data_IF_182112770343
#
_entry.id   IF_182112770343
#
_cell.length_a   1.000
_cell.length_b   1.000
_cell.length_c   1.000
_cell.angle_alpha   90.00
_cell.angle_beta   90.00
_cell.angle_gamma   90.00
#
_symmetry.space_group_name_H-M   'P 1'
#
loop_
_entity.id
_entity.type
_entity.pdbx_description
1 polymer ?
#
# COMPACT_ATOMS: atom_id res chain seq x y z
N UNK A 1 -7.60 2.87 11.25
CA UNK A 1 -7.97 3.73 12.05
C UNK A 1 -9.39 3.89 11.64
N UNK A 2 -9.75 4.13 10.17
CA UNK A 2 -10.69 4.22 9.94
C UNK A 2 -12.14 3.15 10.33
N UNK A 3 -12.17 1.87 10.32
CA UNK A 3 -12.26 0.68 10.97
C UNK A 3 -12.72 1.08 12.12
N UNK A 4 -11.80 1.51 13.14
CA UNK A 4 -11.99 1.77 14.40
C UNK A 4 -12.66 2.89 14.73
N UNK A 5 -12.68 3.60 14.51
CA UNK A 5 -13.15 5.20 14.11
C UNK A 5 -14.49 5.29 13.51
N UNK A 6 -15.00 4.33 12.85
CA UNK A 6 -16.52 4.04 12.06
C UNK A 6 -16.42 5.08 11.21
N UNK A 7 -14.84 5.55 10.41
CA UNK A 7 -14.83 6.16 9.03
C UNK A 7 -15.30 5.24 7.56
N UNK A 8 -15.58 6.11 6.88
CA UNK A 8 -15.74 5.41 5.50
C UNK A 8 -14.37 5.48 4.93
N UNK A 9 -13.36 4.20 4.45
CA UNK A 9 -12.68 4.47 3.94
C UNK A 9 -12.71 3.42 2.50
N UNK A 10 -12.11 4.48 1.54
CA UNK A 10 -12.05 4.09 -0.13
C UNK A 10 -10.70 3.89 -0.20
N UNK A 11 -10.38 2.56 -1.04
CA UNK A 11 -8.68 2.07 -2.17
C UNK A 11 -9.66 2.78 -3.14
N UNK A 12 -8.48 3.71 -3.94
CA UNK A 12 -8.33 3.81 -5.09
C UNK A 12 -6.94 3.43 -5.40
N UNK A 13 -6.65 3.52 -7.71
CA UNK A 13 -6.17 3.10 -7.72
C UNK A 13 -4.65 4.73 -7.69
N UNK A 14 -3.59 4.35 -7.83
CA UNK A 14 -2.21 5.21 -7.80
C UNK A 14 -3.29 6.51 -8.72
N UNK A 15 -2.60 7.56 -8.48
CA UNK A 15 -2.41 8.51 -9.38
C UNK A 15 -3.45 9.53 -8.68
N UNK A 16 -3.46 10.40 -8.17
CA UNK A 16 -4.40 11.43 -7.46
C UNK A 16 -5.63 12.02 -7.94
N UNK A 17 -5.62 11.86 -9.71
CA UNK A 17 -6.93 11.90 -10.02
C UNK A 17 -8.14 11.13 -9.84
N UNK A 18 -7.50 9.90 -9.34
CA UNK A 18 -8.81 8.39 -8.94
C UNK A 18 -9.25 9.19 -7.42
N UNK A 19 -8.46 9.63 -6.50
CA UNK A 19 -8.96 10.43 -5.50
C UNK A 19 -10.01 11.57 -5.64
N UNK A 20 -8.73 12.24 -6.34
CA UNK A 20 -9.91 14.03 -6.89
C UNK A 20 -11.30 13.32 -7.20
N UNK A 21 -11.66 12.62 -8.36
CA UNK A 21 -13.01 12.08 -8.44
C UNK A 21 -13.94 11.17 -7.61
N UNK A 22 -13.09 10.32 -7.05
CA UNK A 22 -13.93 9.97 -5.71
C UNK A 22 -14.02 10.81 -4.80
N UNK A 23 -13.54 11.90 -4.55
CA UNK A 23 -13.80 12.71 -3.54
C UNK A 23 -15.18 13.93 -3.92
N UNK A 24 -14.77 14.24 -5.57
CA UNK A 24 -16.03 14.68 -5.89
C UNK A 24 -17.28 14.17 -6.24
N UNK A 25 -17.60 12.86 -5.99
CA UNK A 25 -18.65 12.16 -5.80
C UNK A 25 -19.36 12.02 -4.48
N UNK A 26 -18.47 11.43 -3.90
CA UNK A 26 -18.61 11.98 -2.68
C UNK A 26 -18.58 12.96 -1.88
N UNK A 27 -18.52 14.03 -2.03
CA UNK A 27 -18.89 14.92 -1.70
C UNK A 27 -20.69 15.84 -2.46
N UNK A 28 -20.70 15.34 -3.80
CA UNK A 28 -21.92 15.16 -4.13
C UNK A 28 -23.00 14.91 -3.43
N UNK A 29 -22.79 13.41 -2.52
CA UNK A 29 -23.77 13.15 -1.76
C UNK A 29 -23.89 13.48 0.04
N UNK A 30 -24.79 14.95 -0.01
CA UNK A 30 -24.80 15.64 0.97
C UNK A 30 -24.81 15.27 2.59
N UNK A 31 -24.85 13.54 2.40
CA UNK A 31 -24.68 12.86 4.24
C UNK A 31 -23.51 12.75 4.14
N UNK A 32 -22.16 13.41 3.39
CA UNK A 32 -21.16 12.75 3.40
C UNK A 32 -19.79 13.66 3.26
N UNK A 33 -19.11 13.94 4.62
CA UNK A 33 -18.01 15.11 4.31
C UNK A 33 -16.35 13.82 4.24
N UNK A 34 -15.50 14.47 3.02
CA UNK A 34 -14.37 14.07 2.81
C UNK A 34 -13.61 14.26 3.74
N UNK A 35 -13.00 13.97 4.73
CA UNK A 35 -12.08 14.46 5.42
C UNK A 35 -10.47 14.53 4.97
N UNK A 36 -10.10 13.80 4.16
CA UNK A 36 -9.05 13.63 4.00
C UNK A 36 -8.71 12.47 2.52
N UNK A 37 -7.64 13.30 1.65
CA UNK A 37 -7.49 12.00 0.91
C UNK A 37 -6.00 12.12 0.66
N UNK A 38 -4.95 10.52 0.80
CA UNK A 38 -3.44 10.89 0.97
C UNK A 38 -2.63 9.63 -0.08
N UNK A 39 -1.94 10.05 -0.56
CA UNK A 39 -0.62 8.58 -0.87
C UNK A 39 0.28 8.81 -0.59
N UNK A 40 1.06 7.62 -0.52
CA UNK A 40 2.54 7.31 0.48
C UNK A 40 3.45 8.50 -0.48
N UNK A 41 3.31 9.00 -1.37
CA UNK A 41 4.48 9.63 -2.01
C UNK A 41 4.22 11.17 -1.71
N UNK A 42 3.89 10.89 -0.59
CA UNK A 42 3.80 12.57 0.05
C UNK A 42 2.76 13.63 -0.56
N UNK A 43 1.73 12.90 -1.08
CA UNK A 43 0.60 13.25 -1.61
C UNK A 43 -0.91 13.86 -0.51
N UNK A 44 -1.27 14.89 -0.04
CA UNK A 44 -2.03 14.89 0.51
C UNK A 44 -3.00 15.98 0.25
N UNK A 45 -4.73 15.73 0.39
CA UNK A 45 -5.45 16.85 0.44
C UNK A 45 -6.47 16.14 1.58
N UNK A 46 -6.49 17.87 2.18
CA UNK A 46 -7.53 18.05 3.24
C UNK A 46 -8.07 18.59 3.23
N UNK A 47 -9.51 18.08 3.08
CA UNK A 47 -11.26 18.38 2.67
C UNK A 47 -11.12 18.41 1.28
N UNK A 48 -12.00 19.03 0.93
CA UNK A 48 -12.56 19.40 -0.79
C UNK A 48 -12.00 20.63 -1.25
N UNK A 49 -11.47 21.69 -0.19
CA UNK A 49 -11.32 22.90 -0.72
C UNK A 49 -10.31 22.98 -1.96
N UNK A 50 -9.72 22.06 -2.21
CA UNK A 50 -8.99 21.92 -3.49
C UNK A 50 -8.75 20.22 -3.99
N UNK A 51 -8.96 20.21 -4.94
CA UNK A 51 -9.32 18.79 -5.63
C UNK A 51 -7.70 18.47 -6.28
N UNK A 52 -6.87 18.69 -5.45
CA UNK A 52 -5.46 18.13 -6.21
C UNK A 52 -4.48 18.02 -4.73
N UNK A 53 -3.51 17.67 -4.63
CA UNK A 53 -2.31 17.86 -3.45
C UNK A 53 -1.91 19.15 -3.43
N UNK A 54 -2.04 19.35 -2.01
CA UNK A 54 -2.31 20.97 -1.22
C UNK A 54 -1.17 20.84 -0.40
N UNK A 55 0.27 20.91 -0.58
CA UNK A 55 1.20 20.65 0.79
C UNK A 55 1.53 21.68 1.63
N UNK A 56 0.94 22.93 1.32
CA UNK A 56 0.26 24.42 2.12
C UNK A 56 -0.30 23.90 3.22
N UNK A 57 -1.74 23.47 2.72
CA UNK A 57 -2.48 23.47 3.68
C UNK A 57 -2.29 22.08 4.15
N UNK A 58 -1.88 21.27 3.68
CA UNK A 58 -1.24 20.05 5.03
C UNK A 58 -0.30 20.42 6.00
N UNK A 59 1.16 21.29 5.16
CA UNK A 59 1.96 22.38 6.51
C UNK A 59 0.97 22.85 7.53
N UNK A 60 0.50 23.48 6.94
CA UNK A 60 -0.89 24.47 7.96
C UNK A 60 -1.87 23.57 8.85
N UNK A 61 -2.21 22.07 8.58
CA UNK A 61 -3.13 21.51 9.28
C UNK A 61 -2.57 20.96 10.32
N UNK A 62 -0.68 20.81 10.22
CA UNK A 62 0.60 20.00 10.61
C UNK A 62 0.71 20.87 12.02
N UNK A 63 0.73 22.12 11.41
CA UNK A 63 1.09 23.42 12.56
C UNK A 63 -0.40 23.45 13.62
N UNK A 64 -1.00 23.05 13.39
CA UNK A 64 -2.61 23.33 14.06
C UNK A 64 -2.59 22.63 14.93
N UNK A 65 -2.14 21.24 14.33
CA UNK A 65 -1.89 19.92 15.46
C UNK A 65 -0.75 20.42 16.61
N UNK A 66 0.34 20.89 16.10
CA UNK A 66 1.41 21.16 17.25
C UNK A 66 1.17 22.34 17.72
N UNK A 67 -0.13 22.87 17.96
CA UNK A 67 -0.78 24.18 18.94
C UNK A 67 -1.54 23.37 19.44
N UNK A 68 -2.07 22.52 18.92
CA UNK A 68 -2.96 21.72 19.75
C UNK A 68 -2.20 21.04 20.63
N UNK A 69 -1.19 20.40 20.43
CA UNK A 69 -0.54 19.48 21.37
C UNK A 69 -0.11 20.37 22.54
N UNK A 70 0.74 21.35 21.96
CA UNK A 70 1.66 21.95 22.94
C UNK A 70 0.23 22.41 23.87
N UNK A 71 -0.47 23.16 23.47
CA UNK A 71 -1.49 24.06 24.63
C UNK A 71 -3.03 23.03 25.08
N UNK A 72 -3.25 21.93 24.39
CA UNK A 72 -4.31 20.95 24.92
C UNK A 72 -3.85 20.00 25.18
N UNK A 73 -2.81 19.19 25.04
CA UNK A 73 -1.89 18.47 25.12
C UNK A 73 -1.03 17.95 26.56
N UNK A 74 -0.99 18.86 27.38
CA UNK A 74 0.29 19.47 28.27
C UNK A 74 1.64 19.38 27.69
N UNK A 75 1.76 20.11 26.30
CA UNK A 75 3.03 19.98 25.43
C UNK A 75 3.52 19.13 25.28
N UNK A 76 2.50 17.72 24.36
CA UNK A 76 2.71 16.29 23.51
C UNK A 76 3.74 16.86 22.47
N UNK A 77 4.71 16.08 22.03
CA UNK A 77 5.06 16.35 20.69
C UNK A 77 4.45 14.81 20.09
N UNK A 78 5.04 15.59 18.62
CA UNK A 78 4.96 14.57 17.22
C UNK A 78 4.98 13.47 17.59
N UNK A 79 6.12 12.87 17.91
CA UNK A 79 6.48 11.50 18.10
C UNK A 79 5.89 11.14 19.17
N UNK A 80 5.38 11.95 20.55
CA UNK A 80 4.27 11.24 21.21
C UNK A 80 3.10 11.02 20.91
N UNK A 81 2.28 11.72 20.00
CA UNK A 81 0.86 11.74 19.13
C UNK A 81 1.71 10.14 18.13
N UNK A 82 2.45 10.21 17.73
CA UNK A 82 2.50 9.18 17.28
C UNK A 82 2.83 7.52 17.71
N UNK A 83 3.35 7.87 18.98
CA UNK A 83 3.09 6.43 19.35
C UNK A 83 1.80 6.30 20.43
N UNK A 84 0.81 7.39 20.44
CA UNK A 84 -0.22 7.07 21.01
C UNK A 84 -1.37 6.38 19.65
N UNK A 85 -0.95 6.89 18.62
CA UNK A 85 -1.56 6.59 17.44
C UNK A 85 -1.20 4.63 17.20
N UNK A 86 0.13 4.70 17.28
CA UNK A 86 0.60 3.23 17.46
C UNK A 86 0.11 2.27 18.33
N UNK A 87 0.19 3.06 19.56
CA UNK A 87 -0.91 2.15 21.04
C UNK A 87 -2.08 2.36 20.86
N UNK A 88 -2.78 2.76 19.95
CA UNK A 88 -4.50 2.59 19.56
C UNK A 88 -4.66 1.59 18.08
N UNK A 89 -3.90 2.32 17.30
CA UNK A 89 -4.06 1.57 15.69
C UNK A 89 -2.81 0.64 15.78
N UNK A 90 -2.50 0.32 16.07
CA UNK A 90 -1.38 -0.55 15.93
C UNK A 90 -0.04 0.03 14.76
N UNK A 91 1.24 -0.59 14.96
CA UNK A 91 2.46 -0.36 14.35
C UNK A 91 2.17 -0.87 13.13
N UNK A 92 2.60 0.01 12.09
CA UNK A 92 2.25 0.22 10.63
C UNK A 92 3.86 0.69 10.08
N UNK A 93 4.65 -0.67 9.84
CA UNK A 93 5.78 -0.34 9.26
C UNK A 93 6.06 -0.72 7.60
N UNK A 94 6.68 0.16 6.52
CA UNK A 94 6.23 0.12 4.85
C UNK A 94 7.72 -0.10 4.64
N UNK A 95 7.84 -0.13 3.46
CA UNK A 95 9.35 -0.40 2.44
C UNK A 95 8.50 -0.29 1.14
N UNK A 96 8.61 0.90 0.60
CA UNK A 96 8.46 0.79 -0.72
C UNK A 96 10.06 1.17 -1.55
N UNK A 97 10.08 0.49 -2.97
CA UNK A 97 11.44 0.38 -3.37
C UNK A 97 11.25 -0.33 -4.88
N UNK A 98 12.26 -0.29 -5.78
CA UNK A 98 12.17 -1.09 -7.38
C UNK A 98 13.64 -1.26 -7.25
N UNK A 99 13.47 -2.44 -8.34
CA UNK A 99 14.21 -2.53 -9.48
C UNK A 99 14.42 -1.90 -11.45
N UNK A 100 15.20 -1.30 -11.58
CA UNK A 100 16.05 -0.54 -12.82
C UNK A 100 15.49 -2.28 -13.49
N UNK A 101 14.97 -2.38 -14.32
CA UNK A 101 14.46 -3.36 -15.45
C UNK A 101 14.06 -2.46 -16.97
N UNK A 102 14.91 -2.54 -18.07
CA UNK A 102 14.80 -1.70 -19.32
C UNK A 102 14.39 -3.20 -20.35
N UNK A 103 14.14 -4.44 -20.09
CA UNK A 103 13.56 -5.51 -20.69
C UNK A 103 11.67 -5.61 -20.62
N UNK A 104 10.74 -5.19 -21.13
CA UNK A 104 9.51 -5.02 -20.74
C UNK A 104 9.10 -6.62 -21.25
N UNK A 105 9.55 -7.41 -22.25
CA UNK A 105 9.27 -8.55 -22.32
C UNK A 105 9.47 -9.62 -20.83
N UNK A 106 10.99 -9.11 -20.25
CA UNK A 106 11.26 -9.86 -19.44
C UNK A 106 10.36 -9.87 -18.22
N UNK A 107 9.64 -8.04 -17.87
CA UNK A 107 8.32 -8.05 -17.12
C UNK A 107 7.28 -8.87 -17.21
N UNK A 108 6.98 -8.78 -18.87
CA UNK A 108 5.82 -10.09 -18.91
C UNK A 108 5.63 -10.96 -18.67
N UNK A 109 7.37 -11.87 -18.67
CA UNK A 109 7.41 -12.96 -18.05
C UNK A 109 7.79 -13.36 -17.06
N UNK A 110 7.95 -12.40 -16.20
CA UNK A 110 7.62 -12.53 -15.08
C UNK A 110 7.11 -12.45 -13.76
N UNK A 111 6.18 -11.85 -14.58
CA UNK A 111 4.37 -11.67 -13.51
C UNK A 111 3.55 -12.37 -14.38
N UNK A 112 3.86 -13.39 -15.89
CA UNK A 112 2.93 -14.39 -16.39
C UNK A 112 3.61 -15.83 -15.27
N UNK A 113 4.97 -15.61 -14.95
CA UNK A 113 5.52 -17.06 -14.31
C UNK A 113 4.51 -17.07 -12.80
N UNK A 114 4.72 -15.56 -12.28
CA UNK A 114 3.90 -15.26 -10.90
C UNK A 114 2.49 -16.06 -10.93
N UNK A 115 1.96 -15.53 -11.93
CA UNK A 115 -0.06 -15.86 -12.20
C UNK A 115 0.42 -17.84 -12.82
N UNK A 116 1.56 -18.24 -12.66
CA UNK A 116 0.93 -19.97 -13.11
C UNK A 116 2.54 -20.55 -11.97
N UNK A 117 2.53 -20.09 -10.78
CA UNK A 117 4.15 -20.41 -9.92
C UNK A 117 3.50 -21.29 -9.27
N UNK A 118 2.26 -21.82 -8.67
CA UNK A 118 1.54 -22.82 -8.46
C UNK A 118 0.40 -23.97 -9.20
N UNK A 119 1.39 -24.95 -9.83
CA UNK A 119 0.34 -25.67 -10.54
C UNK A 119 -0.64 -25.08 -11.31
N UNK A 120 0.03 -24.48 -12.14
CA UNK A 120 -0.60 -23.56 -13.27
C UNK A 120 -1.25 -22.39 -12.64
N UNK A 121 -1.52 -22.19 -11.60
CA UNK A 121 -2.57 -20.81 -10.99
C UNK A 121 -1.51 -19.58 -9.89
N UNK A 122 -1.87 -18.96 -9.45
CA UNK A 122 -1.15 -17.44 -8.52
C UNK A 122 -0.48 -19.28 -7.59
N UNK A 123 0.21 -18.29 -6.43
CA UNK A 123 0.65 -19.17 -5.63
C UNK A 123 -0.06 -18.91 -4.41
N UNK A 124 0.12 -19.77 -3.51
CA UNK A 124 -1.34 -19.82 -2.32
C UNK A 124 0.14 -19.63 -1.22
N UNK A 125 1.20 -20.07 -0.94
CA UNK A 125 2.12 -19.34 -0.06
C UNK A 125 3.41 -19.06 -0.79
N UNK A 126 4.25 -18.85 0.32
CA UNK A 126 5.89 -18.31 0.13
C UNK A 126 7.04 -18.92 1.43
N UNK A 127 8.12 -18.94 0.94
CA UNK A 127 8.97 -19.83 1.74
C UNK A 127 8.80 -21.46 2.39
N UNK A 128 8.42 -22.16 1.83
CA UNK A 128 8.08 -23.39 1.48
C UNK A 128 6.89 -23.88 2.57
N UNK A 129 5.83 -22.49 2.11
CA UNK A 129 4.51 -22.68 2.86
C UNK A 129 4.80 -22.11 4.55
N UNK A 130 6.09 -21.54 4.92
CA UNK A 130 5.82 -20.77 6.03
C UNK A 130 4.82 -19.55 6.15
N UNK A 131 4.47 -18.52 5.10
CA UNK A 131 4.27 -17.65 5.18
C UNK A 131 2.93 -17.91 4.00
N UNK A 132 1.47 -18.33 4.42
CA UNK A 132 0.07 -18.15 3.50
C UNK A 132 0.09 -17.14 2.97
N UNK A 133 -0.52 -17.17 2.11
CA UNK A 133 -1.58 -16.03 1.39
C UNK A 133 -2.75 -16.05 1.01
N UNK A 134 -3.22 -14.95 1.72
CA UNK A 134 -4.77 -15.21 2.47
C UNK A 134 -5.54 -14.49 1.03
N UNK A 135 -5.41 -13.36 0.08
CA UNK A 135 -5.82 -13.21 -0.81
C UNK A 135 -5.04 -12.32 -1.92
N UNK A 136 -5.25 -12.52 -2.94
CA UNK A 136 -4.47 -12.09 -3.98
C UNK A 136 -5.31 -11.11 -5.33
N UNK A 137 -4.88 -9.97 -5.80
CA UNK A 137 -5.18 -9.24 -6.13
C UNK A 137 -4.31 -8.67 -7.51
N UNK A 138 -4.76 -9.29 -8.95
CA UNK A 138 -4.28 -9.04 -10.07
C UNK A 138 -5.27 -7.79 -11.25
N UNK A 139 -4.86 -6.69 -11.08
CA UNK A 139 -5.38 -5.62 -11.37
C UNK A 139 -4.89 -5.73 -13.64
N UNK A 140 -3.80 -6.47 -13.68
CA UNK A 140 -3.72 -6.66 -15.02
C UNK A 140 -4.73 -7.79 -15.71
N UNK A 141 -5.74 -8.42 -15.05
CA UNK A 141 -6.32 -9.60 -14.97
C UNK A 141 -7.82 -8.83 -14.77
N UNK A 142 -7.73 -8.80 -13.82
CA UNK A 142 -8.91 -8.11 -12.81
C UNK A 142 -9.37 -8.90 -12.01
N UNK A 143 -8.18 -10.18 -11.75
CA UNK A 143 -8.90 -10.84 -10.59
C UNK A 143 -8.57 -10.40 -9.30
N UNK A 144 -9.54 -10.65 -8.10
CA UNK A 144 -9.24 -10.75 -6.72
C UNK A 144 -10.01 -11.09 -5.77
N UNK A 145 -9.23 -12.28 -5.30
CA UNK A 145 -9.80 -13.54 -4.85
C UNK A 145 -10.45 -12.85 -3.58
N UNK A 146 -10.40 -11.61 -3.03
CA UNK A 146 -10.90 -11.46 -1.79
C UNK A 146 -12.58 -10.95 -2.15
N UNK A 147 -12.88 -10.60 -3.39
CA UNK A 147 -14.37 -10.68 -3.80
C UNK A 147 -15.30 -12.28 -4.35
N UNK A 148 -16.53 -11.72 -4.07
CA UNK A 148 -17.69 -13.07 -4.06
C UNK A 148 -17.59 -13.71 -5.26
N UNK A 149 -17.37 -12.45 -6.16
CA UNK A 149 -17.11 -13.18 -7.86
C UNK A 149 -15.53 -12.97 -8.39
N UNK A 150 -15.21 -13.43 -7.73
CA UNK A 150 -13.66 -12.96 -7.92
C UNK A 150 -12.85 -12.09 -8.81
N UNK A 151 -13.79 -10.88 -9.42
CA UNK A 151 -13.51 -9.70 -9.91
C UNK A 151 -13.22 -8.54 -8.98
N UNK A 152 -12.03 -7.61 -9.27
CA UNK A 152 -11.63 -6.77 -8.95
C UNK A 152 -12.62 -5.29 -9.08
N UNK A 153 -13.10 -4.55 -8.30
CA UNK A 153 -13.94 -3.61 -8.10
C UNK A 153 -13.15 -1.96 -8.72
N UNK A 154 -11.95 -2.28 -8.70
CA UNK A 154 -10.45 -1.01 -8.78
C UNK A 154 -10.63 -1.40 -10.26
N UNK A 155 -10.37 0.24 -11.29
CA UNK A 155 -10.29 -0.07 -12.56
C UNK A 155 -8.65 -1.18 -13.18
N UNK A 156 -9.24 -1.64 -14.06
CA UNK A 156 -7.81 -2.95 -14.59
C UNK A 156 -7.70 -2.18 -15.96
N UNK A 157 -6.06 -2.59 -16.05
CA UNK A 157 -5.58 -2.48 -17.34
C UNK A 157 -4.36 -3.53 -17.62
N UNK A 158 -4.45 -4.32 -19.04
CA UNK A 158 -3.83 -5.65 -19.55
C UNK A 158 -2.56 -4.63 -20.00
N UNK A 159 -2.28 -3.71 -19.62
CA UNK A 159 -1.12 -3.13 -20.74
C UNK A 159 0.00 -2.37 -18.95
N UNK A 160 -0.85 -2.64 -17.80
CA UNK A 160 0.12 -2.19 -16.74
C UNK A 160 -0.08 -3.58 -15.64
N UNK A 161 0.93 -3.92 -15.23
CA UNK A 161 1.21 -4.75 -14.51
C UNK A 161 1.65 -4.42 -12.97
N UNK A 162 0.13 -5.21 -12.33
CA UNK A 162 -0.08 -4.83 -11.07
C UNK A 162 -0.89 -6.20 -10.09
N UNK A 163 0.24 -6.69 -9.34
CA UNK A 163 -0.17 -8.15 -8.28
C UNK A 163 0.15 -7.10 -7.00
N UNK A 164 -1.17 -7.53 -6.55
CA UNK A 164 -1.11 -7.34 -4.88
C UNK A 164 -1.32 -8.35 -3.80
N UNK A 165 -0.43 -8.74 -3.04
CA UNK A 165 -0.62 -10.19 -2.61
C UNK A 165 -1.07 -9.83 -0.84
N UNK A 166 -1.99 -10.66 -0.09
CA UNK A 166 -2.07 -10.03 1.25
C UNK A 166 -1.95 -11.30 1.78
N UNK A 167 -1.24 -11.42 2.99
CA UNK A 167 -1.07 -12.81 3.65
C UNK A 167 -1.48 -12.50 4.75
N UNK A 168 -2.18 -14.17 5.34
CA UNK A 168 -2.58 -14.41 6.81
C UNK A 168 -2.24 -13.57 8.15
N UNK A 169 -0.57 -12.96 7.67
CA UNK A 169 -0.26 -12.63 9.24
C UNK A 169 -0.26 -10.87 9.03
N UNK A 170 -0.88 -10.51 7.91
CA UNK A 170 -1.13 -8.96 7.75
C UNK A 170 -0.04 -8.32 7.08
N UNK A 171 0.83 -9.25 6.80
CA UNK A 171 2.20 -8.60 5.91
C UNK A 171 0.61 -8.49 3.98
N UNK A 172 1.72 -7.24 3.78
CA UNK A 172 0.40 -6.78 2.01
C UNK A 172 1.76 -6.48 1.06
N UNK A 173 1.94 -7.02 0.05
CA UNK A 173 3.20 -6.97 -0.94
C UNK A 173 2.38 -6.57 -2.41
N UNK A 174 2.63 -5.51 -2.72
CA UNK A 174 2.52 -4.79 -4.22
C UNK A 174 3.73 -4.71 -5.10
N UNK A 175 3.77 -5.54 -6.14
CA UNK A 175 4.55 -5.25 -6.98
C UNK A 175 3.72 -4.95 -8.29
N UNK A 176 4.42 -4.28 -8.98
CA UNK A 176 4.32 -3.23 -10.25
C UNK A 176 4.73 -2.97 -11.08
N UNK A 177 4.49 -2.51 -12.48
CA UNK A 177 5.13 -2.03 -13.53
C UNK A 177 5.14 -0.04 -12.95
N UNK A 178 6.17 0.75 -13.13
CA UNK A 178 6.40 2.10 -13.86
C UNK A 178 5.60 2.55 -14.83
N UNK A 179 4.53 3.58 -15.36
CA UNK A 179 3.73 3.52 -16.36
C UNK A 179 5.14 4.03 -17.14
N UNK A 180 6.22 4.87 -17.25
CA UNK A 180 6.57 5.78 -17.11
C UNK A 180 8.25 5.86 -16.65
N UNK A 181 8.47 5.11 -16.52
CA UNK A 181 10.40 4.71 -15.98
C UNK A 181 10.38 2.87 -16.01
N UNK A 182 11.72 2.87 -16.66
CA UNK A 182 11.76 1.77 -16.65
C UNK A 182 12.05 0.75 -15.27
N UNK A 183 11.26 0.56 -14.17
CA UNK A 183 10.85 0.09 -13.05
C UNK A 183 9.69 -0.70 -12.40
N UNK A 184 10.40 -1.81 -12.02
CA UNK A 184 9.64 -2.74 -11.33
C UNK A 184 9.76 -2.46 -9.60
N UNK A 185 8.69 -1.79 -9.79
CA UNK A 185 8.28 -1.25 -8.16
C UNK A 185 7.73 -2.42 -7.31
N UNK A 186 8.32 -2.38 -6.00
CA UNK A 186 7.53 -2.93 -4.61
C UNK A 186 6.85 -2.13 -3.81
N UNK A 187 5.94 -1.87 -3.30
CA UNK A 187 5.14 -1.52 -2.12
C UNK A 187 4.79 -2.46 -1.17
N UNK A 188 5.70 -2.86 0.36
CA UNK A 188 5.31 -3.80 1.02
C UNK A 188 5.26 -2.95 2.42
N UNK A 189 3.87 -3.69 3.62
CA UNK A 189 3.83 -3.39 4.55
C UNK A 189 2.99 -4.40 5.44
N UNK A 190 3.69 -4.14 6.88
CA UNK A 190 3.03 -5.08 8.21
C UNK A 190 2.85 -4.11 8.93
N UNK A 191 1.45 -4.48 9.51
CA UNK A 191 0.58 -4.26 10.78
C UNK A 191 1.33 -4.82 11.75
N UNK A 192 1.69 -4.61 13.40
CA UNK A 192 1.75 -4.91 13.83
C UNK A 192 0.44 -4.56 15.10
N UNK A 193 0.19 -5.61 15.85
CA UNK A 193 -1.19 -5.50 16.56
C UNK A 193 -0.95 -4.47 17.62
N UNK A 194 -2.03 -3.47 18.33
CA UNK A 194 -1.99 -2.27 19.03
C UNK A 194 -1.17 -2.74 20.18
N UNK A 195 -1.20 -4.41 21.50
CA UNK A 195 -0.86 -4.95 22.30
C UNK A 195 1.05 -5.38 21.61
N UNK A 196 1.47 -5.25 20.54
CA UNK A 196 2.91 -5.72 19.90
C UNK A 196 3.49 -4.80 20.06
N UNK A 197 4.23 -4.48 21.36
CA UNK A 197 5.65 -3.03 21.32
C UNK A 197 6.63 -3.71 20.91
N UNK A 198 6.80 -4.93 20.76
CA UNK A 198 8.44 -5.06 19.78
C UNK A 198 8.52 -4.37 18.53
N UNK A 199 8.35 -3.17 18.31
CA UNK A 199 8.57 -3.01 16.68
C UNK A 199 9.72 -3.52 15.74
N UNK A 200 10.69 -4.15 16.43
CA UNK A 200 11.99 -4.01 15.89
C UNK A 200 11.47 -5.77 15.17
N UNK A 201 11.08 -6.49 15.81
CA UNK A 201 10.40 -7.69 15.38
C UNK A 201 9.71 -7.80 14.63
N UNK A 202 8.37 -6.67 14.61
CA UNK A 202 7.38 -6.70 13.39
C UNK A 202 8.31 -5.49 12.15
N UNK A 203 9.36 -4.89 11.71
CA UNK A 203 10.44 -4.41 10.75
C UNK A 203 10.79 -6.10 9.80
N UNK A 204 12.02 -6.49 11.43
CA UNK A 204 12.40 -7.82 10.89
C UNK A 204 11.41 -8.50 10.18
N UNK A 205 10.51 -8.92 10.49
CA UNK A 205 9.61 -10.16 9.96
C UNK A 205 9.04 -9.34 8.47
N UNK A 206 8.94 -7.80 8.29
CA UNK A 206 8.34 -6.99 7.03
C UNK A 206 9.45 -7.48 5.88
N UNK A 207 10.86 -7.21 6.95
CA UNK A 207 12.14 -7.42 5.81
C UNK A 207 12.48 -8.91 5.18
N UNK A 208 12.42 -9.86 6.32
CA UNK A 208 12.28 -11.10 6.22
C UNK A 208 11.07 -11.45 4.79
N UNK A 209 10.18 -11.66 4.75
CA UNK A 209 8.82 -11.55 3.89
C UNK A 209 8.96 -10.53 2.71
N UNK A 210 9.45 -9.84 2.77
CA UNK A 210 10.11 -8.80 1.47
C UNK A 210 11.14 -9.64 0.72
N UNK A 211 12.06 -10.00 1.20
CA UNK A 211 13.28 -10.90 0.66
C UNK A 211 12.93 -12.22 0.23
N UNK A 212 12.04 -12.74 0.98
CA UNK A 212 11.45 -14.39 0.70
C UNK A 212 10.70 -13.95 -0.68
N UNK A 213 9.32 -13.14 -0.90
CA UNK A 213 8.35 -12.66 -1.85
C UNK A 213 9.43 -11.78 -3.19
N UNK A 214 10.11 -11.36 -2.83
CA UNK A 214 11.13 -10.90 -4.15
C UNK A 214 12.15 -11.82 -4.50
N UNK A 215 12.52 -12.85 -4.10
CA UNK A 215 13.41 -13.99 -4.11
C UNK A 215 12.62 -14.98 -4.96
N UNK A 216 11.66 -15.35 -4.70
CA UNK A 216 10.63 -15.92 -4.90
C UNK A 216 9.35 -15.87 -6.67
N UNK A 217 9.55 -14.59 -6.80
CA UNK A 217 8.37 -13.62 -7.45
C UNK A 217 9.19 -13.01 -8.40
N UNK A 218 10.17 -12.19 -8.07
CA UNK A 218 10.88 -11.76 -9.24
C UNK A 218 12.48 -12.33 -9.34
N UNK A 219 12.92 -13.32 -8.86
CA UNK A 219 14.25 -14.13 -8.92
C UNK A 219 15.03 -12.79 -8.84
N UNK A 220 15.59 -11.65 -8.61
CA UNK A 220 16.46 -10.53 -9.10
C UNK A 220 17.18 -10.92 -9.77
N UNK A 221 18.30 -11.98 -8.98
CA UNK A 221 19.87 -12.13 -9.12
C UNK A 221 19.87 -12.71 -10.56
N UNK A 222 18.67 -13.81 -10.81
CA UNK A 222 18.29 -14.45 -12.30
C UNK A 222 18.00 -13.67 -13.32
N UNK A 223 17.35 -13.12 -13.23
CA UNK A 223 16.71 -12.36 -14.08
C UNK A 223 17.35 -10.49 -13.96
N UNK A 224 18.79 -10.54 -13.21
CA UNK A 224 19.70 -9.43 -13.18
C UNK A 224 19.05 -7.85 -13.42
N UNK A 225 18.02 -8.04 -12.44
CA UNK A 225 17.36 -6.53 -11.68
C UNK A 225 18.27 -5.89 -11.02
N UNK A 226 18.21 -4.94 -11.61
CA UNK A 226 19.10 -4.33 -10.16
C UNK A 226 18.44 -3.06 -9.46
N UNK A 227 19.35 -3.39 -8.15
CA UNK A 227 18.13 -2.82 -7.05
C UNK A 227 18.59 -0.83 -7.11
N UNK A 228 17.11 -0.53 -6.85
CA UNK A 228 17.54 1.24 -6.48
C UNK A 228 18.70 1.21 -5.33
N UNK A 229 20.03 2.01 -6.37
CA UNK A 229 21.05 2.80 -5.32
C UNK A 229 20.60 3.42 -3.95
#
# INVERSE_FOLDING_TARGET
>A
MARMEGMHFEETLTGFKWMCNKAKEVEDDSSKTVLMAFEESIGYMCGTSVLDKDGITAAVRMTELIAYLHLRESGKTLLDKLKDIYDKYGYHFNINSYFFNHDSELTARIFERIRTLHNGGYPISISNGKYSIKHIRDLTTGYDSSMPNQQSTLPTSSLSQMLTFTFENGFVITLRTSGTEPKLKYYAELCGAPDEKDHKKIEALCKEMINATLEEFLEPKKNKLKPQE
#
